data_IF_339840786832
#
_entry.id   IF_339840786832
#
_cell.length_a   1.000
_cell.length_b   1.000
_cell.length_c   1.000
_cell.angle_alpha   90.00
_cell.angle_beta   90.00
_cell.angle_gamma   90.00
#
_symmetry.space_group_name_H-M   'P 1'
#
loop_
_entity.id
_entity.type
_entity.pdbx_description
1 polymer ?
#
# COMPACT_ATOMS: atom_id res chain seq x y z
N UNK A 1 6.72 20.08 -2.57
CA UNK A 1 6.77 18.89 -3.96
C UNK A 1 5.85 18.98 -4.75
N UNK A 2 6.34 19.14 -6.01
CA UNK A 2 5.36 19.49 -7.01
C UNK A 2 4.78 18.14 -8.03
N UNK A 3 5.17 17.57 -7.55
CA UNK A 3 5.12 15.62 -8.28
C UNK A 3 5.72 14.88 -7.10
N UNK A 4 5.16 13.74 -7.57
CA UNK A 4 5.35 12.48 -7.04
C UNK A 4 5.58 10.96 -8.47
N UNK A 5 6.96 10.51 -8.45
CA UNK A 5 7.65 10.15 -9.33
C UNK A 5 6.80 8.50 -9.09
N UNK A 6 5.92 7.21 -9.58
CA UNK A 6 5.55 6.15 -9.42
C UNK A 6 6.44 5.47 -10.65
N UNK A 7 6.75 4.49 -9.84
CA UNK A 7 7.27 3.24 -11.04
C UNK A 7 6.68 1.96 -10.40
N UNK A 8 5.62 1.48 -11.79
CA UNK A 8 4.96 0.61 -11.04
C UNK A 8 5.57 -1.26 -12.01
N UNK A 9 6.63 -2.07 -11.54
CA UNK A 9 6.71 -3.31 -12.24
C UNK A 9 5.96 -4.04 -13.01
N UNK A 10 5.99 -4.52 -13.78
CA UNK A 10 5.28 -6.25 -14.53
C UNK A 10 5.81 -7.03 -13.46
N UNK A 11 5.14 -7.91 -13.93
CA UNK A 11 5.11 -9.20 -12.89
C UNK A 11 6.36 -10.12 -13.27
N UNK A 12 7.05 -10.13 -14.23
CA UNK A 12 8.67 -10.22 -14.53
C UNK A 12 9.44 -9.74 -14.17
N UNK A 13 9.68 -8.75 -13.86
CA UNK A 13 10.83 -7.83 -13.18
C UNK A 13 11.16 -8.09 -12.02
N UNK A 14 12.54 -9.15 -11.44
CA UNK A 14 12.59 -8.76 -10.44
C UNK A 14 13.64 -7.16 -9.87
N UNK A 15 13.18 -6.98 -8.45
CA UNK A 15 13.98 -5.76 -7.89
C UNK A 15 14.27 -6.15 -6.44
N UNK A 16 15.35 -5.45 -6.37
CA UNK A 16 16.05 -6.13 -5.03
C UNK A 16 15.36 -5.99 -3.78
N UNK A 17 15.07 -7.10 -3.32
CA UNK A 17 14.44 -7.00 -2.10
C UNK A 17 12.85 -7.29 -2.09
N UNK A 18 12.52 -6.97 -3.42
CA UNK A 18 11.12 -7.48 -3.55
C UNK A 18 10.98 -8.85 -3.37
N UNK A 19 9.62 -9.56 -2.61
CA UNK A 19 9.25 -10.40 -1.97
C UNK A 19 9.97 -10.99 -1.04
N UNK A 20 10.97 -10.20 -0.70
CA UNK A 20 12.00 -10.93 0.96
C UNK A 20 11.24 -9.89 1.98
N UNK A 21 11.78 -8.40 1.73
CA UNK A 21 11.46 -7.21 2.66
C UNK A 21 10.46 -6.58 2.65
N UNK A 22 9.61 -6.10 1.35
CA UNK A 22 9.21 -5.46 0.93
C UNK A 22 7.99 -5.70 -0.92
N UNK A 23 7.16 -4.98 -0.74
CA UNK A 23 5.80 -5.27 -1.76
C UNK A 23 6.30 -3.78 -2.58
N UNK A 24 7.34 -2.78 -1.81
CA UNK A 24 7.31 -1.79 -2.74
C UNK A 24 7.92 -0.79 -1.83
N UNK A 25 8.38 0.51 -1.84
CA UNK A 25 8.99 2.04 -1.36
C UNK A 25 8.48 2.84 -1.58
N UNK A 26 8.80 3.61 -0.87
CA UNK A 26 8.99 5.56 -0.75
C UNK A 26 10.13 5.65 -0.64
N UNK A 27 10.61 7.12 -1.36
CA UNK A 27 11.99 7.60 -0.83
C UNK A 27 12.04 8.89 -1.70
N UNK A 28 13.32 9.31 -1.14
CA UNK A 28 13.87 11.07 -1.54
C UNK A 28 14.55 10.94 -2.24
N UNK A 29 15.01 11.57 -3.43
CA UNK A 29 15.96 11.42 -4.20
C UNK A 29 16.55 13.54 -4.24
N UNK A 30 17.58 13.87 -3.94
CA UNK A 30 18.34 14.99 -4.53
C UNK A 30 18.63 14.97 -6.18
N UNK A 31 18.03 16.49 -6.90
CA UNK A 31 18.16 16.04 -8.31
C UNK A 31 19.44 16.72 -8.54
N UNK A 32 20.69 15.84 -8.76
CA UNK A 32 22.06 16.06 -8.91
C UNK A 32 22.12 16.96 -10.45
N UNK A 33 21.00 17.38 -11.12
CA UNK A 33 20.92 18.03 -12.54
C UNK A 33 20.23 19.67 -12.51
N UNK A 34 19.82 19.44 -11.54
CA UNK A 34 18.81 20.97 -11.58
C UNK A 34 19.25 21.63 -10.11
N UNK A 35 19.76 22.68 -10.46
CA UNK A 35 20.10 23.43 -9.22
C UNK A 35 19.27 24.81 -9.29
N UNK A 36 18.28 24.58 -8.61
CA UNK A 36 17.28 26.11 -8.65
C UNK A 36 18.08 26.82 -7.62
N UNK A 37 17.88 28.26 -7.53
CA UNK A 37 18.76 29.40 -6.46
C UNK A 37 19.09 28.98 -5.64
N UNK A 38 20.53 27.84 -6.00
CA UNK A 38 21.46 27.10 -5.22
C UNK A 38 21.20 26.32 -4.25
N UNK A 39 19.95 25.93 -4.78
CA UNK A 39 19.55 23.99 -3.93
C UNK A 39 19.40 23.01 -4.88
N UNK A 40 19.22 22.16 -4.55
CA UNK A 40 18.82 20.99 -5.60
C UNK A 40 17.62 20.56 -5.13
N UNK A 41 16.41 20.86 -5.60
CA UNK A 41 15.40 20.14 -4.98
C UNK A 41 15.29 18.60 -5.23
N UNK A 42 15.12 18.56 -3.89
CA UNK A 42 14.32 16.96 -3.91
C UNK A 42 13.13 16.54 -4.62
N UNK A 43 12.88 15.30 -4.82
CA UNK A 43 11.83 14.80 -5.40
C UNK A 43 11.58 13.37 -4.86
N UNK A 44 10.29 13.46 -4.26
CA UNK A 44 9.83 12.02 -3.90
C UNK A 44 9.93 11.00 -4.82
N UNK A 45 9.77 9.35 -4.90
CA UNK A 45 9.20 8.65 -5.75
C UNK A 45 8.82 7.59 -5.04
N UNK A 46 7.85 6.73 -5.54
CA UNK A 46 6.73 5.53 -5.60
C UNK A 46 7.76 4.33 -5.78
N UNK A 47 8.03 2.93 -5.77
CA UNK A 47 8.60 1.72 -6.23
C UNK A 47 7.04 0.98 -5.82
N UNK A 48 6.64 0.27 -6.64
CA UNK A 48 5.61 -0.96 -6.19
C UNK A 48 5.55 -1.91 -7.30
N UNK A 49 5.97 -3.70 -6.90
CA UNK A 49 6.40 -4.65 -7.17
C UNK A 49 4.53 -5.63 -7.83
N UNK A 50 4.68 -5.84 -9.04
CA UNK A 50 3.17 -6.99 -8.87
C UNK A 50 4.24 -8.20 -8.41
N UNK A 51 3.59 -8.59 -7.90
CA UNK A 51 3.64 -10.16 -7.13
C UNK A 51 2.81 -11.14 -7.26
N UNK A 52 1.99 -11.25 -8.57
CA UNK A 52 1.20 -11.95 -9.16
C UNK A 52 2.16 -13.27 -9.25
N UNK A 53 3.40 -13.12 -9.97
CA UNK A 53 3.94 -14.47 -10.27
C UNK A 53 5.27 -14.46 -9.55
N UNK A 54 5.68 -14.07 -8.46
CA UNK A 54 6.80 -14.34 -7.42
C UNK A 54 6.50 -14.11 -6.13
N UNK A 55 5.22 -13.63 -5.69
CA UNK A 55 4.99 -13.70 -4.31
C UNK A 55 3.59 -13.27 -3.50
N UNK A 56 2.75 -13.71 -4.38
CA UNK A 56 1.40 -13.26 -4.27
C UNK A 56 0.94 -13.15 -2.63
N UNK A 57 1.49 -14.54 -2.46
CA UNK A 57 1.25 -14.84 -0.38
C UNK A 57 1.87 -13.59 0.41
N UNK A 58 2.63 -12.76 0.10
CA UNK A 58 3.35 -11.90 0.53
C UNK A 58 2.67 -10.62 0.50
N UNK A 59 2.42 -10.21 -1.39
CA UNK A 59 2.19 -9.01 -1.24
C UNK A 59 0.87 -8.58 -1.84
N UNK A 60 -0.09 -9.75 -1.89
CA UNK A 60 -1.23 -9.31 -2.48
C UNK A 60 -2.37 -9.56 -1.17
N UNK A 61 -1.97 -10.06 -0.42
CA UNK A 61 -3.07 -10.30 1.41
C UNK A 61 -3.68 -8.88 0.99
N UNK A 62 -5.49 -9.32 1.12
CA UNK A 62 -6.17 -10.58 1.32
C UNK A 62 -6.46 -11.31 0.20
N UNK A 63 -6.01 -10.73 -0.87
CA UNK A 63 -6.44 -11.45 -2.14
C UNK A 63 -5.33 -13.14 -2.71
N UNK A 64 -4.95 -13.08 -1.79
CA UNK A 64 -4.20 -14.65 -2.20
C UNK A 64 -3.93 -15.24 -0.59
N UNK A 65 -3.81 -16.52 -0.07
CA UNK A 65 -3.53 -16.97 1.30
C UNK A 65 -2.00 -16.24 1.43
N UNK A 66 -1.90 -15.99 2.58
CA UNK A 66 -0.52 -15.60 3.25
C UNK A 66 0.30 -16.66 3.52
N UNK A 67 1.97 -16.74 3.24
CA UNK A 67 2.39 -17.77 3.96
C UNK A 67 2.66 -17.88 5.02
N UNK A 68 2.18 -17.01 6.65
CA UNK A 68 2.14 -17.40 7.28
C UNK A 68 0.64 -16.21 8.06
N UNK A 69 0.63 -17.11 9.42
CA UNK A 69 -0.20 -16.60 10.10
C UNK A 69 -2.23 -17.22 9.44
N UNK A 70 -2.94 -16.76 9.84
CA UNK A 70 -4.41 -17.38 9.27
C UNK A 70 -4.35 -17.73 8.35
N UNK A 71 -4.84 -18.79 7.63
CA UNK A 71 -5.08 -19.45 6.76
C UNK A 71 -6.47 -19.73 5.96
N UNK A 72 -7.23 -18.88 6.09
CA UNK A 72 -8.44 -18.41 6.00
C UNK A 72 -8.89 -18.66 4.35
N UNK A 73 -9.71 -18.59 3.99
CA UNK A 73 -9.95 -18.51 2.10
C UNK A 73 -9.47 -17.10 1.72
N UNK A 74 -9.08 -17.15 0.88
CA UNK A 74 -8.78 -15.22 0.09
C UNK A 74 -10.04 -14.76 -0.39
N UNK A 75 -9.92 -13.40 -0.27
CA UNK A 75 -11.15 -12.43 -0.85
C UNK A 75 -11.21 -12.51 -2.40
N UNK A 76 -12.62 -12.18 -2.68
CA UNK A 76 -12.07 -12.25 -4.20
C UNK A 76 -11.64 -10.61 -4.55
N UNK A 77 -10.77 -10.96 -5.59
CA UNK A 77 -10.16 -9.13 -6.16
C UNK A 77 -10.96 -8.55 -6.85
N UNK A 78 -11.73 -7.60 -6.26
CA UNK A 78 -12.10 -6.18 -6.96
C UNK A 78 -12.09 -6.05 -8.58
N UNK A 79 -10.58 -6.02 -9.23
CA UNK A 79 -10.58 -6.16 -10.28
C UNK A 79 -10.57 -7.38 -11.04
N UNK A 80 -10.31 -8.28 -10.42
CA UNK A 80 -10.31 -9.93 -11.32
C UNK A 80 -9.00 -9.99 -11.49
N UNK A 81 -8.01 -9.65 -10.43
CA UNK A 81 -6.54 -9.50 -10.72
C UNK A 81 -5.67 -9.63 -9.38
N UNK A 82 -5.85 -10.52 -9.28
CA UNK A 82 -4.61 -10.77 -7.98
C UNK A 82 -3.00 -9.74 -7.26
N UNK A 83 -2.52 -9.85 -8.64
CA UNK A 83 -1.30 -9.01 -8.72
C UNK A 83 -1.61 -7.18 -8.71
N UNK A 84 -2.33 -7.37 -9.36
CA UNK A 84 -3.04 -5.52 -9.87
C UNK A 84 -3.65 -5.06 -8.73
N UNK A 85 -4.64 -5.43 -8.12
CA UNK A 85 -5.13 -4.96 -6.58
C UNK A 85 -4.47 -5.14 -5.51
N UNK A 86 -3.36 -6.52 -5.30
CA UNK A 86 -2.52 -5.98 -4.47
C UNK A 86 -1.38 -4.82 -4.65
N UNK A 87 -1.18 -4.77 -6.09
CA UNK A 87 -0.40 -3.29 -6.35
C UNK A 87 -1.27 -2.41 -5.79
N UNK A 88 -2.34 -2.33 -6.04
CA UNK A 88 -3.46 -0.84 -5.44
C UNK A 88 -3.41 -0.74 -4.39
N UNK A 89 -3.21 -1.60 -3.43
CA UNK A 89 -3.51 -1.97 -1.84
C UNK A 89 -1.74 -1.02 -1.40
N UNK A 90 -0.81 -1.31 -1.92
CA UNK A 90 1.03 -1.37 -1.43
C UNK A 90 0.67 0.46 -2.30
N UNK A 91 0.05 0.83 -3.06
CA UNK A 91 0.79 2.00 -3.93
C UNK A 91 -0.01 2.91 -3.18
N UNK A 92 -1.61 2.45 -2.57
CA UNK A 92 -2.10 3.30 -1.55
C UNK A 92 -1.53 3.60 -0.39
N UNK A 93 -0.57 2.51 0.32
CA UNK A 93 -0.30 2.28 1.53
C UNK A 93 1.25 3.85 1.42
N UNK A 94 2.07 2.93 -0.06
CA UNK A 94 3.08 4.15 -0.06
C UNK A 94 3.28 5.44 -0.38
N UNK A 95 1.58 5.88 -0.74
CA UNK A 95 1.53 7.18 -1.23
C UNK A 95 1.00 8.01 -0.08
N UNK A 96 -0.15 7.55 0.91
CA UNK A 96 -0.15 7.82 1.97
C UNK A 96 1.22 8.18 3.23
N UNK A 97 2.32 7.05 3.22
CA UNK A 97 3.83 7.55 3.44
C UNK A 97 4.09 8.76 3.14
N UNK A 98 4.18 8.56 1.60
CA UNK A 98 4.97 9.79 0.56
C UNK A 98 4.59 11.41 1.28
N UNK A 99 3.33 11.06 1.26
CA UNK A 99 2.44 12.53 1.56
C UNK A 99 2.72 13.15 2.91
N UNK A 100 2.69 12.54 3.84
CA UNK A 100 2.91 12.48 5.62
C UNK A 100 3.93 12.12 5.55
N UNK A 101 5.40 11.79 5.29
CA UNK A 101 6.58 11.48 5.25
C UNK A 101 7.16 11.64 4.31
N UNK A 102 7.39 12.35 3.18
CA UNK A 102 8.19 11.67 2.00
C UNK A 102 9.89 12.13 1.92
N UNK A 103 10.26 12.36 3.06
CA UNK A 103 12.04 12.68 3.43
C UNK A 103 12.23 12.05 4.81
N UNK A 104 11.62 11.40 5.23
CA UNK A 104 12.02 10.63 6.82
C UNK A 104 12.24 11.21 7.64
N UNK A 105 11.26 12.54 7.42
CA UNK A 105 11.31 13.55 8.99
C UNK A 105 9.87 13.93 8.86
N UNK A 106 9.05 13.63 8.39
CA UNK A 106 7.71 13.82 8.60
C UNK A 106 6.95 12.89 9.77
N UNK A 107 5.71 12.06 9.40
CA UNK A 107 4.62 12.09 10.03
C UNK A 107 4.80 10.57 10.39
N UNK A 108 5.34 9.77 11.69
CA UNK A 108 5.66 8.74 11.95
C UNK A 108 5.48 8.39 12.98
N UNK A 109 5.27 6.96 13.83
CA UNK A 109 5.41 6.68 15.14
C UNK A 109 6.86 5.37 15.33
N UNK A 110 7.39 5.70 16.02
CA UNK A 110 8.49 4.64 16.68
C UNK A 110 10.16 5.31 16.46
N UNK A 111 11.38 4.84 16.01
CA UNK A 111 12.23 4.85 15.99
C UNK A 111 12.40 5.21 14.13
N UNK A 112 13.30 6.68 13.86
CA UNK A 112 13.12 7.38 12.27
C UNK A 112 14.10 5.66 11.63
N UNK A 113 14.66 4.62 11.84
CA UNK A 113 15.45 4.00 11.46
C UNK A 113 14.24 2.36 11.11
N UNK A 114 13.14 2.75 11.80
CA UNK A 114 11.99 1.95 11.91
C UNK A 114 10.53 2.46 11.84
N UNK A 115 10.13 3.40 10.86
CA UNK A 115 9.18 3.97 11.32
C UNK A 115 7.98 3.26 10.93
N UNK A 116 6.55 3.39 11.52
CA UNK A 116 4.97 3.14 11.28
C UNK A 116 4.52 4.32 10.95
N UNK A 117 4.29 4.33 9.73
CA UNK A 117 3.82 5.40 8.49
C UNK A 117 1.96 5.47 8.68
N UNK A 118 1.40 6.56 7.88
CA UNK A 118 0.21 6.85 8.42
C UNK A 118 -0.40 5.55 7.83
N UNK A 119 -0.27 4.55 7.21
CA UNK A 119 -1.02 3.02 6.55
C UNK A 119 0.10 2.12 7.30
N UNK A 120 0.84 1.92 7.42
CA UNK A 120 1.55 0.87 7.81
C UNK A 120 1.53 0.74 9.38
N UNK A 121 1.30 1.80 10.08
CA UNK A 121 0.72 1.62 11.48
C UNK A 121 -0.38 0.85 11.54
N UNK A 122 -1.34 0.68 10.28
CA UNK A 122 -2.89 -0.02 10.49
C UNK A 122 -2.77 -1.27 9.65
N UNK A 123 -1.57 -2.01 9.07
CA UNK A 123 -1.21 -3.00 8.18
C UNK A 123 -2.22 -3.93 8.66
N UNK A 124 -2.87 -4.12 7.25
CA UNK A 124 -3.97 -5.48 7.26
C UNK A 124 -5.18 -4.88 8.19
N UNK A 125 -5.62 -3.23 8.21
CA UNK A 125 -7.22 -3.18 8.42
C UNK A 125 -7.52 -2.40 7.17
N UNK A 126 -8.93 -3.30 7.05
CA UNK A 126 -9.31 -2.09 5.35
C UNK A 126 -10.73 -1.94 5.83
N UNK A 127 -11.33 -2.72 7.28
CA UNK A 127 -12.81 -2.30 7.34
C UNK A 127 -12.68 -2.43 8.46
N UNK A 128 -14.04 -1.95 9.25
CA UNK A 128 -14.28 -2.05 10.68
C UNK A 128 -14.23 -3.47 11.38
N UNK A 129 -13.71 -3.71 12.78
CA UNK A 129 -13.47 -5.04 13.68
C UNK A 129 -12.21 -6.06 12.67
N UNK A 130 -11.19 -5.30 11.99
CA UNK A 130 -10.09 -6.18 11.66
C UNK A 130 -9.40 -6.57 12.37
N UNK A 131 -8.91 -8.07 12.45
CA UNK A 131 -8.12 -8.57 13.14
C UNK A 131 -7.46 -9.64 12.87
N UNK A 132 -6.37 -10.17 12.99
CA UNK A 132 -5.05 -11.20 12.05
C UNK A 132 -6.35 -12.24 11.54
N UNK A 133 -5.62 -12.13 10.40
CA UNK A 133 -6.54 -12.85 9.39
C UNK A 133 -8.00 -12.74 9.44
N UNK A 134 -8.64 -11.64 9.20
CA UNK A 134 -10.06 -10.64 9.04
C UNK A 134 -9.70 -9.46 8.66
N UNK A 135 -10.04 -9.40 7.21
CA UNK A 135 -9.36 -7.81 6.54
C UNK A 135 -10.46 -6.90 7.20
N UNK A 136 -11.91 -7.23 8.25
CA UNK A 136 -12.78 -6.42 9.14
C UNK A 136 -14.25 -6.52 7.86
N UNK A 137 -14.95 -5.67 8.44
CA UNK A 137 -16.64 -5.61 7.70
C UNK A 137 -16.36 -4.95 6.37
N UNK A 138 -15.91 -5.66 5.60
CA UNK A 138 -16.32 -5.03 3.80
C UNK A 138 -17.11 -5.40 2.79
N UNK A 139 -17.72 -4.60 1.94
CA UNK A 139 -18.58 -4.99 1.50
C UNK A 139 -18.27 -5.63 0.34
N UNK A 140 -19.50 -6.30 -0.14
CA UNK A 140 -19.48 -7.22 -1.28
C UNK A 140 -20.20 -7.48 -2.40
N UNK A 141 -19.48 -7.50 -3.84
CA UNK A 141 -19.82 -7.15 -5.17
C UNK A 141 -20.92 -8.59 -5.04
N UNK A 142 -22.50 -8.71 -5.42
CA UNK A 142 -22.85 -9.20 -5.66
C UNK A 142 -23.22 -10.58 -6.69
N UNK A 143 -22.23 -9.66 -7.56
CA UNK A 143 -22.28 -10.48 -8.39
C UNK A 143 -21.22 -11.18 -8.76
N UNK A 144 -20.08 -10.55 -9.10
CA UNK A 144 -18.57 -10.98 -8.61
C UNK A 144 -18.11 -11.91 -7.00
N UNK A 145 -19.11 -11.86 -6.42
CA UNK A 145 -18.15 -11.83 -4.66
C UNK A 145 -16.59 -11.17 -4.80
N UNK A 146 -17.08 -10.12 -5.25
CA UNK A 146 -15.27 -9.21 -4.65
C UNK A 146 -16.25 -8.50 -3.69
N UNK A 147 -14.23 -8.31 -2.68
CA UNK A 147 -14.61 -7.70 -1.51
C UNK A 147 -13.97 -6.26 -1.42
N UNK A 148 -14.33 -4.43 -1.48
CA UNK A 148 -13.70 -4.09 -1.67
C UNK A 148 -14.26 -2.67 -0.29
N UNK A 149 -13.71 -2.03 -0.12
CA UNK A 149 -14.35 -0.50 0.59
C UNK A 149 -14.31 0.99 -0.16
N UNK A 150 -13.90 1.00 -1.67
CA UNK A 150 -14.09 2.02 -1.67
C UNK A 150 -14.29 2.00 -3.03
N UNK A 151 -15.06 3.30 -4.31
CA UNK A 151 -15.52 3.21 -5.37
C UNK A 151 -14.56 4.29 -5.87
N UNK A 152 -14.39 3.44 -7.57
CA UNK A 152 -13.44 4.02 -8.22
C UNK A 152 -14.31 4.95 -9.23
N UNK A 153 -14.01 5.34 -10.14
CA UNK A 153 -14.12 5.88 -11.85
C UNK A 153 -15.01 4.56 -12.31
N UNK A 154 -15.70 4.91 -13.37
CA UNK A 154 -15.94 4.04 -14.09
C UNK A 154 -16.44 2.83 -13.53
N UNK A 155 -16.90 2.48 -12.32
CA UNK A 155 -17.66 1.56 -11.73
C UNK A 155 -16.46 0.71 -11.32
N UNK A 156 -15.47 1.02 -10.98
CA UNK A 156 -14.03 0.21 -10.41
C UNK A 156 -14.43 0.46 -9.05
N UNK A 157 -13.50 -1.10 -8.38
CA UNK A 157 -13.85 -1.07 -7.00
C UNK A 157 -12.53 -1.20 -6.23
N UNK A 158 -11.80 -1.02 -5.18
CA UNK A 158 -11.06 -0.92 -4.84
C UNK A 158 -10.86 -1.41 -3.12
N UNK A 159 -9.74 -2.41 -2.97
CA UNK A 159 -9.13 -2.42 -1.26
C UNK A 159 -8.21 -1.44 -1.11
N UNK A 160 -8.23 -0.39 0.17
CA UNK A 160 -7.53 0.60 0.54
C UNK A 160 -7.44 0.30 2.05
N UNK A 161 -5.75 0.50 2.17
CA UNK A 161 -5.37 0.45 3.49
C UNK A 161 -6.43 1.19 4.58
N UNK A 162 -6.38 1.32 6.30
CA UNK A 162 -6.85 2.31 7.04
C UNK A 162 -5.69 3.19 7.12
N UNK A 163 -5.85 4.41 7.61
CA UNK A 163 -4.82 5.23 8.35
C UNK A 163 -5.25 5.58 9.64
N UNK A 164 -3.60 5.56 10.37
CA UNK A 164 -3.85 5.83 11.35
C UNK A 164 -4.15 7.20 11.60
N UNK A 165 -5.31 7.77 12.56
CA UNK A 165 -5.46 8.52 13.17
C UNK A 165 -4.68 9.35 14.57
N UNK A 166 -4.37 10.39 14.54
CA UNK A 166 -3.50 10.65 15.36
C UNK A 166 -4.51 11.41 17.00
N UNK A 167 -5.69 11.64 16.26
CA UNK A 167 -6.33 12.51 17.07
C UNK A 167 -7.52 11.55 18.40
N UNK A 168 -7.45 10.16 17.41
CA UNK A 168 -8.30 9.48 18.05
C UNK A 168 -7.68 8.41 18.79
N UNK A 169 -6.25 7.83 17.91
CA UNK A 169 -4.92 7.02 18.09
C UNK A 169 -5.73 5.83 17.81
N UNK A 170 -6.47 5.54 16.62
CA UNK A 170 -6.98 4.66 15.64
C UNK A 170 -6.83 4.50 14.18
N UNK A 171 -6.85 3.37 13.78
CA UNK A 171 -7.21 3.09 12.64
C UNK A 171 -8.08 3.36 11.46
N UNK A 172 -8.29 5.05 10.68
CA UNK A 172 -9.66 4.38 10.36
C UNK A 172 -9.88 4.51 8.86
N UNK A 173 -11.06 3.66 8.67
CA UNK A 173 -11.30 2.51 7.49
C UNK A 173 -12.57 3.52 6.89
N UNK A 174 -12.67 3.20 5.58
CA UNK A 174 -13.86 3.78 4.67
C UNK A 174 -15.14 3.29 4.91
N UNK A 175 -15.40 2.06 5.73
CA UNK A 175 -16.15 1.12 5.80
C UNK A 175 -16.35 0.77 7.38
#
# INVERSE_FOLDING_TARGET
>A
MNAINVILTSSDVAVEGFCSSKCGTHGSFHSKTSTVKGKSPRFAYIWVGNSETQCPGQCAWPFHQPIYGPQNPPLVAPNNDVGLDGMVINLASLLAGTITNPFGNGYYQGPADAPLEAASACTGIYGKGAYPGYAGDLLVDLTSGASYNAHGTNGRKYLLPALYDPSTSTCSTLV
#
